data_IF_666338837769
#
_entry.id   IF_666338837769
#
_cell.length_a   1.000
_cell.length_b   1.000
_cell.length_c   1.000
_cell.angle_alpha   90.00
_cell.angle_beta   90.00
_cell.angle_gamma   90.00
#
_symmetry.space_group_name_H-M   'P 1'
#
loop_
_entity.id
_entity.type
_entity.pdbx_description
1 polymer ?
#
# COMPACT_ATOMS: atom_id res chain seq x y z
N UNK A 1 10.82 7.16 35.48
CA UNK A 1 11.46 7.50 35.86
C UNK A 1 11.05 9.03 36.81
N UNK A 2 9.81 9.92 36.26
CA UNK A 2 9.02 10.56 36.96
C UNK A 2 8.67 9.84 38.27
N UNK A 3 7.83 8.90 38.49
CA UNK A 3 7.93 8.33 40.03
C UNK A 3 8.79 8.47 40.77
N UNK A 4 9.78 7.79 40.44
CA UNK A 4 11.15 7.98 41.33
C UNK A 4 11.69 9.28 41.85
N UNK A 5 11.53 9.69 40.70
CA UNK A 5 11.40 11.47 41.58
C UNK A 5 10.77 11.98 42.13
N UNK A 6 9.74 11.97 42.00
CA UNK A 6 8.36 12.26 43.06
C UNK A 6 8.44 12.03 44.45
N UNK A 7 8.99 10.35 44.61
CA UNK A 7 9.45 9.84 45.15
C UNK A 7 10.48 9.72 46.48
N UNK A 8 11.47 11.33 45.70
CA UNK A 8 12.51 11.25 46.46
C UNK A 8 12.44 11.87 47.64
N UNK A 9 12.98 11.38 48.66
CA UNK A 9 12.55 12.86 50.64
C UNK A 9 12.93 14.33 49.88
N UNK A 10 12.39 15.45 50.21
CA UNK A 10 12.54 16.38 50.38
C UNK A 10 13.71 17.01 50.68
N UNK A 11 14.18 16.35 51.62
CA UNK A 11 15.34 16.99 52.15
C UNK A 11 16.06 15.75 53.29
N UNK A 12 17.50 15.25 52.99
CA UNK A 12 18.35 14.53 54.25
C UNK A 12 18.82 15.15 54.61
N UNK A 13 18.96 14.61 56.17
CA UNK A 13 19.89 15.66 56.63
C UNK A 13 21.45 14.53 57.22
N UNK A 14 22.51 15.15 56.76
CA UNK A 14 24.06 14.34 56.94
C UNK A 14 24.70 14.90 57.73
N UNK A 15 24.78 14.52 59.36
CA UNK A 15 25.81 15.19 60.64
C UNK A 15 24.91 16.81 60.42
N UNK A 16 25.81 17.54 60.28
CA UNK A 16 25.52 19.27 60.60
C UNK A 16 25.24 19.92 59.31
N UNK A 17 24.88 19.21 58.41
CA UNK A 17 24.31 19.61 56.37
C UNK A 17 23.07 19.29 56.24
N UNK A 18 22.48 19.76 55.69
CA UNK A 18 21.02 19.51 54.81
C UNK A 18 21.23 19.46 53.35
N UNK A 19 21.00 18.05 53.22
CA UNK A 19 20.96 17.85 51.42
C UNK A 19 19.13 18.56 50.76
N UNK A 20 19.20 19.15 50.17
CA UNK A 20 17.97 19.33 49.34
C UNK A 20 18.25 19.14 47.89
N UNK A 21 17.44 17.68 47.92
CA UNK A 21 17.30 17.15 46.19
C UNK A 21 16.30 17.98 45.51
N UNK A 22 16.23 18.63 45.51
CA UNK A 22 15.01 19.71 44.81
C UNK A 22 15.10 20.24 43.40
N UNK A 23 16.62 20.69 43.32
CA UNK A 23 17.30 21.26 42.08
C UNK A 23 17.57 20.06 41.41
N UNK A 24 17.68 19.12 41.73
CA UNK A 24 18.37 17.93 41.17
C UNK A 24 17.36 17.14 40.46
N UNK A 25 16.05 17.21 41.28
CA UNK A 25 14.87 16.38 40.98
C UNK A 25 14.30 17.00 39.91
N UNK A 26 14.21 18.48 39.72
CA UNK A 26 13.73 19.68 39.21
C UNK A 26 14.86 19.59 37.67
N UNK A 27 15.90 19.05 37.49
CA UNK A 27 17.05 19.36 36.63
C UNK A 27 16.64 17.92 35.81
N UNK A 28 16.63 17.00 36.43
CA UNK A 28 16.48 15.33 36.12
C UNK A 28 14.91 15.02 35.61
N UNK A 29 13.94 15.70 35.94
CA UNK A 29 12.67 15.90 35.36
C UNK A 29 12.24 16.65 34.06
N UNK A 30 13.30 17.83 33.98
CA UNK A 30 13.61 18.52 33.02
C UNK A 30 14.46 18.22 32.07
N UNK A 31 15.40 17.48 31.97
CA UNK A 31 16.49 16.32 30.78
C UNK A 31 15.31 15.13 30.47
N UNK A 32 14.73 15.06 31.06
CA UNK A 32 13.52 13.62 30.95
C UNK A 32 12.88 13.89 30.20
N UNK A 33 11.91 15.56 30.53
CA UNK A 33 10.67 15.98 29.43
C UNK A 33 11.33 16.44 28.25
N UNK A 34 12.84 16.72 27.93
CA UNK A 34 13.57 17.04 26.90
C UNK A 34 14.08 15.83 25.97
N UNK A 35 14.47 14.75 26.57
CA UNK A 35 14.53 13.16 25.47
C UNK A 35 13.11 12.86 25.10
N UNK A 36 11.84 13.41 26.13
CA UNK A 36 10.67 12.89 25.24
C UNK A 36 9.85 13.36 24.44
N UNK A 37 10.15 14.87 24.28
CA UNK A 37 10.17 15.52 23.47
C UNK A 37 10.57 15.23 22.25
N UNK A 38 12.17 15.01 22.59
CA UNK A 38 13.29 14.68 20.89
C UNK A 38 12.72 13.19 20.59
N UNK A 39 12.43 12.72 21.70
CA UNK A 39 11.64 11.00 20.87
C UNK A 39 10.55 11.56 20.12
N UNK A 40 9.34 11.97 20.62
CA UNK A 40 8.32 12.30 20.23
C UNK A 40 8.57 13.02 18.68
N UNK A 41 9.08 13.76 18.86
CA UNK A 41 9.55 14.91 17.39
C UNK A 41 10.23 13.51 16.66
N UNK A 42 11.21 12.56 16.53
CA UNK A 42 11.34 11.52 15.77
C UNK A 42 10.31 10.52 15.71
N UNK A 43 9.37 9.89 16.70
CA UNK A 43 8.92 9.40 16.61
C UNK A 43 7.61 9.83 15.33
N UNK A 44 7.00 11.34 15.67
CA UNK A 44 6.05 11.86 14.62
C UNK A 44 6.48 11.85 13.12
N UNK A 45 7.77 12.19 12.74
CA UNK A 45 8.26 12.42 12.07
C UNK A 45 8.39 10.95 10.97
N UNK A 46 8.60 9.64 11.85
CA UNK A 46 8.55 8.51 11.65
C UNK A 46 6.94 8.16 11.59
N UNK A 47 5.78 8.52 11.98
CA UNK A 47 4.22 7.99 11.93
C UNK A 47 3.99 8.41 10.85
N UNK A 48 4.26 9.78 10.46
CA UNK A 48 3.70 10.97 9.14
C UNK A 48 4.21 10.32 7.85
N UNK A 49 5.53 9.87 7.94
CA UNK A 49 6.12 8.99 6.31
C UNK A 49 5.32 8.00 6.13
N UNK A 50 5.31 6.72 7.38
CA UNK A 50 4.29 5.62 7.00
C UNK A 50 3.19 5.75 6.79
N UNK A 51 2.20 7.16 7.22
CA UNK A 51 0.92 7.30 6.96
C UNK A 51 0.61 8.13 5.53
N UNK A 52 1.92 8.75 5.32
CA UNK A 52 2.15 9.55 3.85
C UNK A 52 2.18 8.29 3.06
N UNK A 53 3.04 7.53 3.23
CA UNK A 53 3.38 5.86 2.04
C UNK A 53 2.39 4.93 2.40
N UNK A 54 1.25 5.04 2.88
CA UNK A 54 0.29 3.80 3.01
C UNK A 54 -0.92 4.72 2.42
N UNK A 55 -0.81 5.96 2.61
CA UNK A 55 -2.39 7.04 1.74
C UNK A 55 -1.77 6.37 0.48
N UNK A 56 -0.73 7.01 0.00
CA UNK A 56 0.07 7.01 -1.40
C UNK A 56 -0.35 5.99 -2.09
N UNK A 57 0.10 4.82 -1.27
CA UNK A 57 -0.19 3.27 -1.62
C UNK A 57 -1.57 2.74 -2.13
N UNK A 58 -2.63 3.39 -1.29
CA UNK A 58 -3.88 3.05 -1.40
C UNK A 58 -4.13 3.84 -2.69
N UNK A 59 -3.78 5.07 -2.87
CA UNK A 59 -4.29 5.90 -4.10
C UNK A 59 -3.92 5.54 -5.03
N UNK A 60 -2.39 4.71 -5.23
CA UNK A 60 -2.33 4.09 -6.75
C UNK A 60 -2.30 3.19 -6.64
N UNK A 61 -2.86 2.22 -5.97
CA UNK A 61 -3.80 1.07 -6.07
C UNK A 61 -5.22 0.91 -6.77
N UNK A 62 -5.82 2.22 -6.10
CA UNK A 62 -7.31 2.84 -6.56
C UNK A 62 -7.07 2.83 -7.89
N UNK A 63 -5.87 4.20 -8.47
CA UNK A 63 -6.16 4.20 -10.01
C UNK A 63 -5.65 3.52 -10.71
N UNK A 64 -4.83 2.07 -10.19
CA UNK A 64 -4.59 0.89 -11.28
C UNK A 64 -5.65 0.28 -11.81
N UNK A 65 -6.41 0.51 -10.31
CA UNK A 65 -7.81 -0.84 -10.36
C UNK A 65 -8.52 0.10 -11.32
N UNK A 66 -8.88 1.21 -11.35
CA UNK A 66 -9.85 1.72 -12.00
C UNK A 66 -9.37 2.44 -13.50
N UNK A 67 -8.17 1.41 -13.90
CA UNK A 67 -7.93 1.64 -15.51
C UNK A 67 -8.81 1.16 -16.30
N UNK A 68 -9.48 2.15 -17.04
CA UNK A 68 -10.52 1.26 -18.68
C UNK A 68 -9.65 0.42 -19.04
N UNK A 69 -10.92 -0.75 -18.95
CA UNK A 69 -10.47 -2.17 -19.80
C UNK A 69 -11.18 -1.95 -21.33
N UNK A 70 -10.57 -1.23 -22.46
CA UNK A 70 -11.56 -1.10 -23.36
C UNK A 70 -11.40 -3.17 -24.10
N UNK A 71 -12.81 -3.22 -25.06
CA UNK A 71 -13.11 -4.72 -25.42
C UNK A 71 -11.76 -4.79 -26.02
N UNK A 72 -11.51 -6.12 -26.06
CA UNK A 72 -10.55 -6.63 -26.81
C UNK A 72 -8.54 -6.42 -25.76
N UNK A 73 -8.49 -5.71 -24.99
CA UNK A 73 -7.45 -4.86 -24.27
C UNK A 73 -7.19 -6.35 -23.29
N UNK A 74 -6.63 -7.56 -23.48
CA UNK A 74 -6.50 -8.69 -22.53
C UNK A 74 -5.30 -8.47 -21.94
N UNK A 75 -4.58 -7.45 -21.84
CA UNK A 75 -3.42 -7.00 -21.52
C UNK A 75 -3.80 -5.68 -20.31
N UNK A 76 -4.53 -5.02 -20.41
CA UNK A 76 -5.08 -4.25 -19.48
C UNK A 76 -6.14 -5.00 -18.41
N UNK A 77 -6.96 -6.35 -19.21
CA UNK A 77 -7.75 -7.01 -18.28
C UNK A 77 -6.91 -7.64 -17.45
N UNK A 78 -5.76 -8.18 -17.75
CA UNK A 78 -4.76 -9.02 -16.74
C UNK A 78 -3.83 -8.19 -15.96
N UNK A 79 -3.88 -6.64 -16.02
CA UNK A 79 -2.90 -6.30 -15.67
C UNK A 79 -4.03 -5.41 -14.22
N UNK A 80 -5.42 -5.42 -14.27
CA UNK A 80 -6.46 -4.59 -13.96
C UNK A 80 -6.86 -6.00 -12.30
N UNK A 81 -6.52 -7.18 -13.23
CA UNK A 81 -7.09 -8.44 -12.46
C UNK A 81 -6.04 -9.01 -11.36
N UNK A 82 -4.42 -8.81 -12.25
CA UNK A 82 -3.38 -8.96 -11.03
C UNK A 82 -3.68 -7.56 -9.72
N UNK A 83 -3.58 -6.31 -10.36
CA UNK A 83 -4.38 -5.54 -9.20
C UNK A 83 -5.03 -5.91 -8.44
N UNK A 84 -6.42 -6.35 -8.73
CA UNK A 84 -7.48 -7.12 -7.78
C UNK A 84 -7.09 -7.82 -6.93
N UNK A 85 -6.25 -8.71 -7.49
CA UNK A 85 -5.65 -9.89 -6.81
C UNK A 85 -4.87 -9.60 -5.55
N UNK A 86 -3.89 -8.34 -5.77
CA UNK A 86 -2.60 -7.63 -5.12
C UNK A 86 -3.60 -7.71 -3.72
N UNK A 87 -4.58 -6.43 -3.97
CA UNK A 87 -5.46 -6.01 -2.94
C UNK A 87 -6.21 -6.73 -2.28
N UNK A 88 -6.53 -7.59 -2.50
CA UNK A 88 -6.95 -9.18 -1.76
C UNK A 88 -6.33 -9.81 -0.72
N UNK A 89 -4.87 -9.76 -1.57
CA UNK A 89 -4.04 -10.72 -0.24
C UNK A 89 -3.57 -9.37 0.67
N UNK A 90 -3.53 -8.20 0.32
CA UNK A 90 -2.97 -7.22 1.02
C UNK A 90 -4.28 -6.70 2.21
N UNK A 91 -5.10 -6.66 1.80
CA UNK A 91 -6.53 -7.44 2.89
C UNK A 91 -5.84 -8.29 4.19
N UNK A 92 -5.50 -9.07 3.91
CA UNK A 92 -5.04 -10.40 4.82
C UNK A 92 -3.81 -9.59 5.79
N UNK A 93 -3.19 -8.61 5.27
CA UNK A 93 -1.56 -8.22 5.83
C UNK A 93 -1.92 -7.02 6.10
N UNK A 94 -2.86 -5.99 5.83
CA UNK A 94 -3.01 -4.78 6.06
C UNK A 94 -2.70 -4.30 7.71
N UNK A 95 -3.65 -4.89 9.12
CA UNK A 95 -3.93 -4.55 9.90
C UNK A 95 -2.11 -4.92 10.49
N UNK A 96 -1.60 -5.50 10.17
CA UNK A 96 0.03 -5.07 10.44
C UNK A 96 0.88 -3.75 10.07
N UNK A 97 0.03 -3.08 9.23
CA UNK A 97 0.68 -1.70 8.63
C UNK A 97 -0.07 -0.49 9.66
N UNK A 98 -1.06 -0.69 9.69
CA UNK A 98 -2.24 -0.12 10.49
C UNK A 98 -1.89 -0.11 12.10
N UNK A 99 -1.24 -1.18 12.56
CA UNK A 99 -1.61 -1.24 14.14
C UNK A 99 0.14 -0.33 14.42
N UNK A 100 1.24 -0.18 13.73
CA UNK A 100 2.18 0.78 14.36
C UNK A 100 1.22 2.03 14.24
N UNK A 101 0.91 2.31 13.05
CA UNK A 101 0.33 3.70 12.52
C UNK A 101 -0.81 4.59 13.81
N UNK A 102 -1.33 3.42 14.29
CA UNK A 102 -2.39 3.66 15.21
C UNK A 102 -1.34 4.00 16.66
N UNK A 103 -0.96 3.06 16.70
CA UNK A 103 0.00 3.28 18.40
C UNK A 103 1.36 4.42 18.32
N UNK A 104 1.78 4.64 17.14
CA UNK A 104 3.06 5.66 17.16
C UNK A 104 2.31 6.86 17.20
N UNK A 105 0.58 7.21 16.71
CA UNK A 105 -0.14 7.85 17.13
C UNK A 105 -0.86 8.42 18.14
N UNK A 106 -0.67 7.22 18.97
CA UNK A 106 -1.63 7.15 20.27
C UNK A 106 -0.29 7.68 21.12
N UNK A 107 0.52 7.11 20.72
CA UNK A 107 1.69 7.74 21.87
C UNK A 107 1.95 9.34 21.95
N UNK A 108 1.50 9.56 20.58
CA UNK A 108 1.96 11.36 19.96
C UNK A 108 1.08 12.24 20.39
N UNK A 109 -0.14 11.40 20.89
CA UNK A 109 -1.48 12.00 21.11
C UNK A 109 -1.06 12.36 22.81
N UNK A 110 -0.23 11.50 23.78
CA UNK A 110 -0.05 11.48 25.08
C UNK A 110 0.93 12.92 25.07
N UNK A 111 2.45 13.16 24.27
CA UNK A 111 2.86 13.31 25.07
C UNK A 111 3.65 14.74 24.28
N UNK A 112 2.74 14.91 23.04
CA UNK A 112 3.14 16.12 22.55
C UNK A 112 1.31 17.24 22.31
N UNK A 113 2.07 17.97 22.55
CA UNK A 113 0.68 18.92 22.40
C UNK A 113 0.11 19.42 21.37
N UNK A 114 -1.36 19.11 21.19
CA UNK A 114 -1.97 19.67 20.37
C UNK A 114 -1.85 19.93 19.16
N UNK A 115 -1.19 21.14 18.98
CA UNK A 115 -0.62 21.99 18.04
C UNK A 115 0.41 21.94 16.77
N UNK A 116 1.06 20.92 17.59
CA UNK A 116 2.38 19.82 16.66
C UNK A 116 1.58 19.77 15.01
N UNK A 117 0.24 18.82 15.33
CA UNK A 117 0.35 17.61 14.22
C UNK A 117 -0.68 19.24 13.37
N UNK A 118 -0.37 18.91 12.02
CA UNK A 118 -1.34 19.96 11.07
C UNK A 118 -3.08 19.71 10.83
N UNK A 119 -3.28 20.16 10.70
CA UNK A 119 -4.72 19.54 9.91
C UNK A 119 -5.01 18.28 8.74
N UNK A 120 -4.03 18.59 7.82
CA UNK A 120 -4.21 17.26 7.14
C UNK A 120 -3.75 16.35 7.05
N UNK A 121 -3.00 16.24 8.01
CA UNK A 121 -2.01 14.86 8.58
C UNK A 121 -3.20 14.40 10.01
N UNK A 122 -4.26 15.15 10.62
CA UNK A 122 -5.26 14.31 11.20
C UNK A 122 -6.66 13.99 10.50
N UNK A 123 -6.75 15.02 9.10
CA UNK A 123 -7.84 14.31 8.05
C UNK A 123 -6.86 12.73 7.55
N UNK A 124 -5.63 12.97 6.88
CA UNK A 124 -5.13 11.72 6.38
C UNK A 124 -5.32 10.36 7.25
N UNK A 125 -4.73 10.86 8.72
CA UNK A 125 -5.01 9.82 9.83
C UNK A 125 -6.59 9.28 10.08
N UNK A 126 -7.54 9.94 9.90
CA UNK A 126 -8.97 9.66 10.35
C UNK A 126 -9.83 9.04 9.07
N UNK A 127 -9.07 9.31 7.95
CA UNK A 127 -9.47 8.86 6.69
C UNK A 127 -8.80 7.64 6.28
N UNK A 128 -7.28 7.32 6.90
CA UNK A 128 -6.96 6.02 6.32
C UNK A 128 -7.48 4.60 5.97
N UNK A 129 -8.10 4.22 7.44
CA UNK A 129 -8.90 3.76 7.34
C UNK A 129 -10.69 2.80 6.22
N UNK A 130 -10.82 4.34 6.14
CA UNK A 130 -12.18 4.44 5.43
C UNK A 130 -11.74 4.58 4.06
N UNK A 131 -10.57 5.26 3.80
CA UNK A 131 -10.11 4.77 2.36
C UNK A 131 -9.92 3.47 1.84
N UNK A 132 -9.57 2.82 3.24
CA UNK A 132 -8.80 1.38 2.07
C UNK A 132 -9.99 0.43 2.34
N UNK A 133 -11.14 0.82 3.21
CA UNK A 133 -12.50 0.08 3.18
C UNK A 133 -13.16 0.21 1.99
N UNK A 134 -13.03 1.60 1.51
CA UNK A 134 -13.79 1.98 0.06
C UNK A 134 -12.72 1.54 -1.07
N UNK A 135 -12.19 1.75 -1.09
CA UNK A 135 -10.76 0.83 -2.07
C UNK A 135 -11.30 -1.01 -1.70
N UNK A 136 -11.71 -1.18 -1.19
CA UNK A 136 -11.64 -2.87 -0.75
C UNK A 136 -13.27 -2.64 -1.31
N UNK A 137 -14.05 -2.50 -1.00
CA UNK A 137 -15.55 -2.46 -1.60
C UNK A 137 -15.78 -2.17 -3.72
N UNK A 138 -14.57 -1.08 -3.65
CA UNK A 138 -14.77 -1.11 -4.86
C UNK A 138 -14.65 -2.23 -5.75
N UNK A 139 -12.59 -2.74 -4.84
CA UNK A 139 -12.41 -3.72 -5.54
C UNK A 139 -13.20 -4.91 -5.95
N UNK A 140 -14.22 -5.66 -4.88
CA UNK A 140 -15.27 -6.51 -5.17
C UNK A 140 -15.74 -6.19 -5.92
N UNK A 141 -16.69 -5.09 -6.68
CA UNK A 141 -17.66 -4.67 -7.61
C UNK A 141 -17.24 -4.88 -8.55
N UNK A 142 -15.31 -4.71 -8.73
CA UNK A 142 -14.85 -4.10 -10.39
C UNK A 142 -14.37 -6.10 -10.71
N UNK A 143 -14.34 -6.55 -9.41
CA UNK A 143 -13.56 -7.86 -10.04
C UNK A 143 -14.94 -8.54 -9.99
N UNK A 144 -16.38 -8.78 -9.99
CA UNK A 144 -17.34 -9.17 -10.19
C UNK A 144 -17.64 -9.20 -11.64
N UNK A 145 -17.86 -7.44 -11.80
CA UNK A 145 -17.76 -7.33 -13.56
C UNK A 145 -16.89 -7.52 -14.54
N UNK A 146 -15.86 -7.73 -14.43
CA UNK A 146 -14.21 -8.03 -14.53
C UNK A 146 -14.34 -9.57 -14.94
N UNK A 147 -14.94 -10.49 -14.23
CA UNK A 147 -15.34 -11.69 -13.75
C UNK A 147 -16.24 -11.99 -14.96
N UNK A 148 -17.00 -11.47 -15.28
CA UNK A 148 -18.42 -11.79 -16.61
C UNK A 148 -17.40 -11.70 -17.96
N UNK A 149 -16.73 -10.76 -17.94
CA UNK A 149 -15.91 -10.48 -18.95
C UNK A 149 -15.19 -11.13 -19.24
N UNK A 150 -14.23 -11.56 -18.64
CA UNK A 150 -12.78 -12.76 -18.87
C UNK A 150 -13.59 -14.57 -19.31
N UNK A 151 -14.39 -14.85 -18.79
CA UNK A 151 -15.77 -15.67 -19.42
C UNK A 151 -15.97 -15.36 -20.58
N UNK A 152 -16.15 -15.01 -21.32
CA UNK A 152 -16.49 -14.47 -22.01
C UNK A 152 -15.34 -14.20 -22.96
N UNK A 153 -14.05 -13.44 -23.11
CA UNK A 153 -13.18 -12.98 -23.59
C UNK A 153 -12.29 -14.55 -23.71
N UNK A 154 -12.19 -15.57 -22.40
CA UNK A 154 -11.78 -17.05 -22.38
C UNK A 154 -11.95 -17.57 -23.62
N UNK A 155 -13.68 -17.70 -23.44
CA UNK A 155 -14.63 -18.22 -24.87
C UNK A 155 -13.49 -18.07 -25.78
N UNK A 156 -14.13 -16.46 -26.46
CA UNK A 156 -13.17 -16.27 -28.18
C UNK A 156 -11.96 -16.02 -27.72
N UNK A 157 -10.89 -16.30 -27.11
CA UNK A 157 -9.63 -16.55 -27.13
C UNK A 157 -9.70 -18.32 -27.72
N UNK A 158 -9.91 -19.18 -27.16
CA UNK A 158 -10.41 -20.65 -27.21
C UNK A 158 -10.44 -20.59 -28.71
N UNK A 159 -11.26 -20.09 -29.11
CA UNK A 159 -12.22 -20.02 -30.51
C UNK A 159 -10.96 -19.37 -31.60
N UNK A 160 -10.56 -18.42 -31.41
CA UNK A 160 -9.54 -17.38 -32.14
C UNK A 160 -8.37 -18.14 -32.61
N UNK A 161 -8.08 -19.18 -31.13
CA UNK A 161 -6.59 -20.01 -30.94
C UNK A 161 -6.97 -21.09 -31.82
N UNK A 162 -8.12 -22.00 -31.77
CA UNK A 162 -8.38 -22.93 -32.63
C UNK A 162 -8.43 -23.03 -34.01
N UNK A 163 -9.10 -21.83 -34.66
CA UNK A 163 -8.92 -20.79 -36.26
C UNK A 163 -7.63 -20.58 -36.54
N UNK A 164 -6.83 -19.77 -35.52
CA UNK A 164 -5.36 -19.30 -36.18
C UNK A 164 -4.65 -21.02 -36.80
N UNK A 165 -4.85 -21.98 -35.51
CA UNK A 165 -4.45 -23.29 -35.37
C UNK A 165 -4.83 -24.27 -37.23
N UNK A 166 -6.20 -23.76 -37.30
CA UNK A 166 -6.13 -24.44 -38.82
C UNK A 166 -6.14 -23.69 -40.01
N UNK A 167 -6.04 -21.79 -40.02
CA UNK A 167 -5.54 -21.42 -41.08
C UNK A 167 -3.98 -21.70 -41.04
N UNK A 168 -3.30 -22.06 -40.29
CA UNK A 168 -2.14 -22.04 -40.30
C UNK A 168 -1.67 -23.67 -40.81
N UNK A 169 -2.74 -24.58 -40.24
CA UNK A 169 -2.49 -25.82 -41.23
C UNK A 169 -3.24 -25.84 -42.77
N UNK A 170 -3.69 -24.78 -43.18
CA UNK A 170 -4.59 -24.83 -44.69
C UNK A 170 -2.88 -23.89 -45.24
N UNK A 171 -2.43 -22.84 -44.70
CA UNK A 171 -1.94 -22.14 -45.34
C UNK A 171 -0.84 -22.90 -45.80
N UNK A 172 -0.31 -23.93 -44.50
CA UNK A 172 1.22 -24.70 -44.77
C UNK A 172 0.88 -26.09 -46.19
N UNK A 173 -0.39 -26.36 -45.97
CA UNK A 173 -1.14 -27.15 -47.13
C UNK A 173 -0.94 -26.59 -48.21
N UNK A 174 -1.39 -25.27 -48.44
CA UNK A 174 -1.70 -24.35 -49.82
C UNK A 174 0.09 -23.94 -50.50
N UNK A 175 0.88 -23.58 -49.50
CA UNK A 175 2.34 -23.07 -49.56
C UNK A 175 3.17 -24.81 -49.80
N UNK A 176 2.33 -25.91 -49.59
CA UNK A 176 3.20 -27.18 -49.83
C UNK A 176 2.64 -27.46 -51.63
N UNK A 177 1.20 -26.89 -52.12
CA UNK A 177 0.27 -27.14 -53.09
C UNK A 177 1.27 -26.55 -54.27
N UNK A 178 0.93 -24.83 -54.09
CA UNK A 178 0.89 -24.06 -55.11
C UNK A 178 1.99 -23.10 -54.38
N UNK A 179 3.12 -23.32 -53.40
CA UNK A 179 4.05 -22.33 -53.10
C UNK A 179 5.44 -22.38 -54.34
N UNK A 180 5.89 -21.35 -54.10
CA UNK A 180 7.34 -21.27 -55.30
C UNK A 180 7.90 -22.03 -54.97
N UNK A 181 7.91 -23.36 -54.65
CA UNK A 181 9.12 -24.65 -54.17
C UNK A 181 8.07 -25.64 -55.64
N UNK A 182 7.53 -25.56 -55.86
CA UNK A 182 6.37 -26.65 -56.87
C UNK A 182 7.01 -26.45 -58.12
N UNK A 183 6.77 -27.73 -58.93
CA UNK A 183 7.76 -27.69 -60.26
C UNK A 183 6.47 -27.06 -61.00
N UNK A 184 7.23 -26.26 -61.89
CA UNK A 184 6.44 -25.77 -62.93
C UNK A 184 5.98 -24.19 -62.84
N UNK A 185 6.32 -23.77 -62.08
CA UNK A 185 6.68 -22.12 -62.05
C UNK A 185 7.49 -21.51 -62.38
N UNK A 186 7.27 -20.37 -63.33
CA UNK A 186 8.25 -19.81 -64.20
C UNK A 186 8.69 -19.13 -63.76
N UNK A 187 9.94 -18.33 -63.34
CA UNK A 187 10.76 -17.46 -62.41
C UNK A 187 10.69 -16.10 -62.36
N UNK A 188 9.63 -15.56 -63.14
CA UNK A 188 9.39 -14.25 -62.57
C UNK A 188 7.92 -14.32 -62.20
N UNK A 189 7.31 -14.91 -61.53
CA UNK A 189 6.05 -15.34 -60.80
C UNK A 189 5.95 -15.93 -59.91
N UNK A 190 7.12 -16.47 -59.21
CA UNK A 190 7.34 -16.69 -57.61
C UNK A 190 7.74 -15.56 -56.61
#
# INVERSE_FOLDING_TARGET
LDEKLDSFETSKQIGALLLRPDSLSKSLKNLANEWKVAFSKQLHMKARDQLEALTEQIKSTAKRMNRTVEDGDIDALGYVMKTLNDVRRKQSEIELEFGPITHMYAILDTYLPSNVMDKDEQDARSMLKSNWLKLVEESEKRQQELSLKQAEYKKTLIQTVNNFKKDVRDFRKNYEMHGPMVNGIAPREA
#
